data_IF_528202299599
#
_entry.id   IF_528202299599
#
_cell.length_a   1.000
_cell.length_b   1.000
_cell.length_c   1.000
_cell.angle_alpha   90.00
_cell.angle_beta   90.00
_cell.angle_gamma   90.00
#
_symmetry.space_group_name_H-M   'P 1'
#
loop_
_entity.id
_entity.type
_entity.pdbx_description
1 polymer ?
#
# COMPACT_ATOMS: atom_id res chain seq x y z
N UNK A 1 12.78 8.76 0.78
CA UNK A 1 11.07 8.72 1.08
C UNK A 1 10.62 8.02 1.82
N UNK A 2 9.92 8.62 2.40
CA UNK A 2 9.04 8.02 3.78
C UNK A 2 7.61 7.77 2.97
N UNK A 3 7.41 6.02 3.12
CA UNK A 3 5.90 5.99 3.02
C UNK A 3 5.30 5.55 4.18
N UNK A 4 3.76 6.41 4.15
CA UNK A 4 3.35 6.23 5.05
C UNK A 4 2.10 5.35 4.92
N UNK A 5 1.72 4.19 6.32
CA UNK A 5 1.12 3.21 5.75
C UNK A 5 -0.26 3.92 6.41
N UNK A 6 -0.90 3.66 6.08
CA UNK A 6 -2.54 3.95 6.96
C UNK A 6 -3.78 2.94 6.37
N UNK A 7 -3.82 1.98 8.04
CA UNK A 7 -4.38 1.05 8.00
C UNK A 7 -5.84 1.78 8.30
N UNK A 8 -7.15 1.11 7.00
CA UNK A 8 -8.17 1.11 7.62
C UNK A 8 -9.27 0.06 8.25
N UNK A 9 -9.50 0.30 8.70
CA UNK A 9 -10.51 -0.60 9.72
C UNK A 9 -11.79 -0.75 8.51
N UNK A 10 -11.78 -2.03 7.85
CA UNK A 10 -12.40 -2.44 7.56
C UNK A 10 -13.89 -2.71 7.77
N UNK A 11 -15.26 -2.22 7.73
CA UNK A 11 -16.38 -2.46 8.65
C UNK A 11 -17.15 -3.61 8.09
N UNK A 12 -16.84 -4.02 6.75
CA UNK A 12 -17.07 -5.60 6.49
C UNK A 12 -16.57 -6.27 7.08
N UNK A 13 -15.46 -6.61 7.23
CA UNK A 13 -15.08 -7.88 8.06
C UNK A 13 -15.22 -7.98 9.56
N UNK A 14 -15.70 -9.50 10.06
CA UNK A 14 -15.57 -9.25 11.64
C UNK A 14 -14.43 -9.90 12.31
N UNK A 15 -13.41 -9.83 11.43
CA UNK A 15 -12.42 -9.40 12.40
C UNK A 15 -11.69 -8.73 13.11
N UNK A 16 -11.63 -9.04 14.29
CA UNK A 16 -11.41 -7.96 15.26
C UNK A 16 -9.66 -8.14 15.47
N UNK A 17 -9.07 -7.08 14.99
CA UNK A 17 -8.01 -7.24 15.09
C UNK A 17 -8.03 -6.06 16.51
N UNK A 18 -7.52 -7.13 18.02
CA UNK A 18 -7.33 -6.63 18.88
C UNK A 18 -5.53 -6.70 19.10
N UNK A 19 -5.34 -4.89 18.90
CA UNK A 19 -3.84 -4.83 19.17
C UNK A 19 -3.24 -3.35 19.21
N UNK A 20 -2.62 -2.69 19.71
CA UNK A 20 -1.91 -1.27 19.81
C UNK A 20 -1.52 -1.20 18.50
N UNK A 21 -2.09 -0.23 17.47
CA UNK A 21 -1.03 0.28 16.13
C UNK A 21 0.20 1.01 16.65
N UNK A 22 0.85 0.77 17.24
CA UNK A 22 1.77 1.15 17.78
C UNK A 22 3.14 0.12 16.49
N UNK A 23 3.91 1.29 16.25
CA UNK A 23 4.59 1.13 15.09
C UNK A 23 5.04 -0.55 14.91
N UNK A 24 4.35 -1.51 14.39
CA UNK A 24 4.87 -2.80 13.83
C UNK A 24 5.38 -2.63 12.00
N UNK A 25 6.12 -3.64 12.34
CA UNK A 25 6.97 -3.75 11.13
C UNK A 25 6.22 -4.95 10.39
N UNK A 26 5.63 -4.87 9.24
CA UNK A 26 5.09 -5.96 8.27
C UNK A 26 6.01 -6.25 7.25
N UNK A 27 5.59 -7.76 6.62
CA UNK A 27 5.91 -7.63 5.32
C UNK A 27 5.04 -7.78 4.16
N UNK A 28 5.85 -6.87 3.63
CA UNK A 28 4.79 -7.24 2.26
C UNK A 28 3.90 -8.27 1.46
N UNK A 29 4.75 -9.27 1.90
CA UNK A 29 3.70 -10.55 1.50
C UNK A 29 2.36 -10.39 2.42
N UNK A 30 2.35 -10.17 3.45
CA UNK A 30 0.98 -9.73 4.11
C UNK A 30 -0.29 -9.20 3.70
N UNK A 31 0.05 -8.09 2.90
CA UNK A 31 -0.74 -7.29 2.75
C UNK A 31 -1.20 -7.47 1.14
N UNK A 32 -2.63 -7.60 1.22
CA UNK A 32 -3.76 -7.78 -0.24
C UNK A 32 -4.36 -6.82 -0.75
N UNK A 33 -4.06 -5.93 -0.56
CA UNK A 33 -4.27 -4.97 -1.82
C UNK A 33 -3.78 -3.52 -1.23
N UNK A 34 -3.05 -2.98 -1.85
CA UNK A 34 -1.96 -1.56 -1.90
C UNK A 34 -2.77 -0.26 -2.68
N UNK A 35 -3.08 0.84 -2.06
CA UNK A 35 -3.60 1.62 -2.82
C UNK A 35 -2.61 2.52 -2.94
N UNK A 36 -2.25 3.20 -4.35
CA UNK A 36 -1.04 4.63 -3.77
C UNK A 36 -2.06 5.38 -4.61
N UNK A 37 -2.27 6.31 -3.63
CA UNK A 37 -2.80 7.76 -3.76
C UNK A 37 -2.02 8.50 -4.51
N UNK A 38 -1.88 9.15 -5.67
CA UNK A 38 -1.08 10.42 -6.04
C UNK A 38 -1.70 11.52 -6.69
N UNK A 39 -0.76 12.85 -6.92
CA UNK A 39 -1.81 13.81 -7.89
C UNK A 39 -1.38 13.17 -9.28
N UNK A 40 -2.39 13.95 -10.23
CA UNK A 40 -2.47 13.46 -11.74
C UNK A 40 -1.72 13.59 -12.43
N UNK A 41 -0.24 14.30 -12.16
CA UNK A 41 0.93 14.67 -12.70
C UNK A 41 1.91 13.69 -12.64
N UNK A 42 1.41 12.49 -11.74
CA UNK A 42 2.85 11.34 -10.89
C UNK A 42 1.99 9.92 -11.86
N UNK A 43 1.02 9.91 -12.89
CA UNK A 43 1.02 9.05 -13.57
C UNK A 43 1.92 8.30 -14.25
N UNK A 44 2.75 9.27 -15.07
CA UNK A 44 3.80 8.79 -15.78
C UNK A 44 5.76 9.00 -15.05
N UNK A 45 5.12 9.88 -13.61
CA UNK A 45 6.26 10.24 -13.04
C UNK A 45 7.30 8.62 -12.79
N UNK A 46 8.21 8.75 -12.86
CA UNK A 46 9.89 7.86 -12.73
C UNK A 46 9.64 7.68 -11.55
N UNK A 47 9.08 8.06 -10.08
CA UNK A 47 8.62 7.84 -9.07
C UNK A 47 8.13 7.20 -8.62
N UNK A 48 6.67 7.15 -9.17
CA UNK A 48 5.36 6.12 -9.64
C UNK A 48 6.14 4.83 -9.83
N UNK A 49 6.94 5.11 -11.06
CA UNK A 49 7.35 3.43 -11.61
C UNK A 49 7.99 2.83 -10.78
N UNK A 50 9.38 3.58 -9.85
CA UNK A 50 10.30 2.47 -9.31
C UNK A 50 9.46 2.64 -7.74
N UNK A 51 8.59 3.26 -7.36
CA UNK A 51 8.12 2.67 -6.17
C UNK A 51 7.12 1.33 -6.30
N UNK A 52 6.30 1.32 -7.64
CA UNK A 52 6.07 0.48 -8.00
C UNK A 52 6.64 -1.20 -8.46
N UNK A 53 7.95 -0.95 -8.68
CA UNK A 53 9.21 -1.66 -8.94
C UNK A 53 9.22 -2.22 -8.01
N UNK A 54 9.49 -0.97 -6.43
CA UNK A 54 9.69 -1.85 -5.53
C UNK A 54 9.32 -2.32 -4.53
N UNK A 55 7.87 -2.37 -4.34
CA UNK A 55 6.93 -2.90 -4.51
C UNK A 55 6.49 -4.46 -4.68
N UNK A 56 6.68 -4.79 -6.21
CA UNK A 56 6.92 -5.81 -6.81
C UNK A 56 8.47 -6.62 -6.34
N UNK A 57 8.90 -5.71 -5.83
CA UNK A 57 10.69 -6.41 -5.61
C UNK A 57 10.66 -7.01 -4.59
N UNK A 58 9.50 -6.48 -3.68
CA UNK A 58 9.23 -6.84 -2.18
C UNK A 58 7.94 -8.03 -2.01
N UNK A 59 7.34 -8.75 -3.01
CA UNK A 59 6.77 -9.90 -3.61
C UNK A 59 5.39 -9.24 -3.28
N UNK A 60 4.57 -7.79 -3.92
CA UNK A 60 3.43 -7.72 -3.63
C UNK A 60 3.32 -7.84 -5.60
N UNK A 61 2.60 -8.33 -5.91
CA UNK A 61 1.62 -8.74 -7.17
C UNK A 61 1.72 -7.53 -7.60
N UNK A 62 1.42 -7.65 -8.66
CA UNK A 62 0.94 -6.08 -9.62
C UNK A 62 -0.91 -6.37 -9.54
N UNK A 63 -1.20 -6.78 -9.60
CA UNK A 63 -2.95 -7.19 -9.32
C UNK A 63 -3.13 -6.88 -7.95
N UNK A 64 -2.41 -6.57 -7.27
CA UNK A 64 -2.36 -5.77 -6.12
C UNK A 64 -2.38 -3.96 -5.46
N UNK A 65 -1.98 -4.27 -6.29
CA UNK A 65 -1.77 -2.39 -6.35
C UNK A 65 -2.87 -1.95 -7.36
N UNK A 66 -3.36 -1.28 -6.68
CA UNK A 66 -4.51 -0.19 -7.06
C UNK A 66 -3.72 1.36 -7.10
N UNK A 67 -3.48 2.03 -8.59
CA UNK A 67 -2.79 3.31 -8.39
C UNK A 67 -4.87 4.25 -8.58
N UNK A 68 -4.62 5.44 -8.06
CA UNK A 68 -5.76 6.07 -7.45
C UNK A 68 -4.77 7.40 -7.48
N UNK A 69 -5.90 8.62 -8.19
CA UNK A 69 -6.07 9.80 -8.60
C UNK A 69 -6.56 10.87 -7.02
N UNK A 70 -5.83 11.24 -6.34
CA UNK A 70 -6.33 12.79 -5.51
C UNK A 70 -7.46 13.14 -6.19
#
# INVERSE_FOLDING_TARGET
MKLILKIRKNPETYEKFIGELEERDFTCEHLKIVEIICPENWEDGPMLTDLVKFLVGNGISSDQIEIKNW
#
